data_IF_929532549475
#
_entry.id   IF_929532549475
#
_cell.length_a   1.000
_cell.length_b   1.000
_cell.length_c   1.000
_cell.angle_alpha   90.00
_cell.angle_beta   90.00
_cell.angle_gamma   90.00
#
_symmetry.space_group_name_H-M   'P 1'
#
loop_
_entity.id
_entity.type
_entity.pdbx_description
1 polymer ?
#
# COMPACT_ATOMS: atom_id res chain seq x y z
N UNK A 1 12.33 -0.12 12.08
CA UNK A 1 12.40 1.65 12.62
C UNK A 1 12.48 2.20 11.35
N UNK A 2 11.96 2.96 10.63
CA UNK A 2 12.58 3.98 9.61
C UNK A 2 12.39 5.18 9.85
N UNK A 3 13.06 6.07 8.99
CA UNK A 3 13.35 7.38 9.39
C UNK A 3 12.01 8.41 8.48
N UNK A 4 11.66 9.32 9.46
CA UNK A 4 10.64 10.59 9.44
C UNK A 4 11.75 12.07 8.45
N UNK A 5 10.36 12.47 7.65
CA UNK A 5 11.29 13.98 7.36
C UNK A 5 10.81 14.68 8.32
N UNK A 6 11.17 15.29 8.98
CA UNK A 6 10.75 16.45 10.39
C UNK A 6 10.23 17.55 9.67
N UNK A 7 10.67 17.90 8.57
CA UNK A 7 10.06 19.33 7.75
C UNK A 7 8.38 18.84 7.53
N UNK A 8 8.42 17.97 7.10
CA UNK A 8 6.99 17.84 7.08
C UNK A 8 5.87 17.22 7.76
N UNK A 9 6.49 17.38 9.14
CA UNK A 9 5.79 16.85 10.20
C UNK A 9 5.72 18.10 10.85
N UNK A 10 6.77 19.15 11.46
CA UNK A 10 6.46 20.15 11.20
C UNK A 10 6.33 21.68 10.53
N UNK A 11 5.79 21.40 9.61
CA UNK A 11 4.69 22.42 7.95
C UNK A 11 3.19 21.91 8.30
N UNK A 12 3.33 20.31 8.29
CA UNK A 12 1.65 19.62 8.24
C UNK A 12 0.69 18.91 9.40
N UNK A 13 2.23 18.53 10.62
CA UNK A 13 1.10 18.28 12.02
C UNK A 13 0.99 16.52 11.92
N UNK A 14 -0.25 16.41 12.24
CA UNK A 14 -1.39 15.25 11.94
C UNK A 14 -1.39 14.76 10.54
N UNK A 15 -1.62 15.69 9.55
CA UNK A 15 -1.58 16.03 8.10
C UNK A 15 -0.54 15.25 7.40
N UNK A 16 1.15 14.73 8.02
CA UNK A 16 2.10 14.83 7.36
C UNK A 16 1.95 13.40 6.24
N UNK A 17 1.02 12.51 6.94
CA UNK A 17 1.12 11.26 6.22
C UNK A 17 0.08 10.98 5.05
N UNK A 18 -0.67 12.41 4.41
CA UNK A 18 -1.82 12.62 3.64
C UNK A 18 -0.71 12.63 2.05
N UNK A 19 -1.85 12.43 1.31
CA UNK A 19 -1.11 12.61 -0.31
C UNK A 19 -0.70 13.83 -0.48
N UNK A 20 0.20 14.21 -1.18
CA UNK A 20 0.81 15.27 -1.24
C UNK A 20 1.78 15.97 -0.22
N UNK A 21 1.80 15.50 0.98
CA UNK A 21 2.19 15.98 2.23
C UNK A 21 3.52 14.69 2.73
N UNK A 22 2.85 13.73 2.90
CA UNK A 22 3.93 12.81 2.78
C UNK A 22 5.85 12.67 1.91
N UNK A 23 6.65 12.48 2.91
CA UNK A 23 7.79 12.48 2.01
C UNK A 23 8.06 11.01 2.64
N UNK A 24 9.03 10.41 1.29
CA UNK A 24 8.99 8.91 1.71
C UNK A 24 10.55 9.24 0.96
N UNK A 25 11.74 7.98 1.69
CA UNK A 25 12.66 7.54 1.53
C UNK A 25 13.00 5.81 0.65
N UNK A 26 12.05 5.66 0.35
CA UNK A 26 11.54 3.70 -0.11
C UNK A 26 11.53 4.31 -1.14
N UNK A 27 11.03 3.29 -1.93
CA UNK A 27 10.59 2.67 -3.65
C UNK A 27 9.67 3.16 -4.00
N UNK A 28 8.40 3.48 -3.25
CA UNK A 28 7.63 3.99 -4.00
C UNK A 28 7.22 5.21 -2.48
N UNK A 29 6.11 6.16 -3.26
CA UNK A 29 5.75 7.62 -2.73
C UNK A 29 4.06 7.29 -2.33
N UNK A 30 3.15 7.75 -1.80
CA UNK A 30 1.95 7.86 -1.31
C UNK A 30 0.90 8.27 -2.96
N UNK A 31 0.65 8.13 -3.48
CA UNK A 31 -0.55 8.51 -5.02
C UNK A 31 -1.46 9.33 -4.72
N UNK A 32 -2.26 8.26 -3.83
CA UNK A 32 -3.68 8.58 -3.25
C UNK A 32 -4.22 7.31 -2.15
N UNK A 33 -4.53 8.02 -1.30
CA UNK A 33 -5.64 7.49 -0.01
C UNK A 33 -6.53 7.47 -0.12
N UNK A 34 -7.86 6.93 -0.18
CA UNK A 34 -9.03 6.24 -0.01
C UNK A 34 -9.34 5.51 1.54
N UNK A 35 -9.88 6.00 2.76
CA UNK A 35 -9.81 5.40 3.63
C UNK A 35 -10.99 4.41 3.59
N UNK A 36 -10.99 2.93 3.85
CA UNK A 36 -11.44 1.86 3.83
C UNK A 36 -11.32 0.94 2.86
N UNK A 37 -10.74 1.85 1.50
CA UNK A 37 -11.28 1.36 0.47
C UNK A 37 -10.09 0.73 -0.56
N UNK A 38 -8.86 1.95 -0.27
CA UNK A 38 -7.54 1.27 -0.96
C UNK A 38 -6.55 2.16 -0.59
N UNK A 39 -4.98 2.15 -1.08
CA UNK A 39 -3.95 3.00 -0.87
C UNK A 39 -3.27 2.81 -2.61
N UNK A 40 -2.90 3.87 -3.01
CA UNK A 40 -2.45 3.55 -4.63
C UNK A 40 -1.13 4.18 -3.84
N UNK A 41 0.53 3.64 -4.01
CA UNK A 41 1.81 4.08 -3.93
C UNK A 41 2.24 4.25 -5.43
N UNK A 42 3.06 5.15 -6.05
CA UNK A 42 3.63 5.14 -6.94
C UNK A 42 4.74 4.87 -7.05
N UNK A 43 6.04 4.38 -7.96
CA UNK A 43 7.22 4.35 -7.94
C UNK A 43 7.90 5.44 -7.93
N UNK A 44 8.76 5.61 -6.79
CA UNK A 44 9.56 6.96 -6.21
C UNK A 44 10.94 7.30 -7.64
N UNK A 45 11.23 8.07 -8.21
CA UNK A 45 12.01 8.51 -8.83
C UNK A 45 13.74 8.73 -7.75
N UNK A 46 13.33 9.22 -7.10
CA UNK A 46 14.40 9.44 -5.74
C UNK A 46 15.31 8.16 -5.04
N UNK A 47 14.34 7.54 -5.14
CA UNK A 47 15.10 6.29 -4.95
C UNK A 47 16.32 5.41 -5.08
N UNK A 48 17.33 5.41 -4.10
CA UNK A 48 18.48 5.48 -4.55
C UNK A 48 18.66 3.84 -5.50
N UNK A 49 17.95 2.76 -5.53
CA UNK A 49 17.98 1.88 -6.36
C UNK A 49 16.68 1.98 -7.27
N UNK A 50 16.07 2.79 -7.37
CA UNK A 50 15.07 3.15 -8.39
C UNK A 50 15.03 2.54 -9.51
N UNK A 51 16.49 2.30 -10.10
CA UNK A 51 16.94 1.33 -11.66
C UNK A 51 16.26 0.05 -11.09
N UNK A 52 16.06 -0.83 -10.62
CA UNK A 52 15.83 -2.01 -10.19
C UNK A 52 14.51 -2.47 -9.80
N UNK A 53 13.66 -1.09 -9.47
CA UNK A 53 12.45 -0.86 -9.44
C UNK A 53 11.43 -1.19 -10.38
N UNK A 54 11.05 -2.60 -10.61
CA UNK A 54 10.23 -3.05 -11.83
C UNK A 54 8.68 -2.37 -11.94
N UNK A 55 8.14 -2.57 -10.76
CA UNK A 55 6.45 -2.24 -10.43
C UNK A 55 6.41 -0.52 -10.45
N UNK A 56 5.82 0.01 -11.22
CA UNK A 56 5.30 1.47 -11.12
C UNK A 56 4.17 1.96 -10.45
N UNK A 57 3.33 1.13 -10.01
CA UNK A 57 2.20 1.25 -9.46
C UNK A 57 1.86 0.36 -8.10
N UNK A 58 1.47 0.50 -7.11
CA UNK A 58 0.90 -0.77 -6.14
C UNK A 58 -0.27 -0.03 -5.80
N UNK A 59 -1.38 -0.99 -5.67
CA UNK A 59 -2.71 -0.71 -5.32
C UNK A 59 -2.96 -1.82 -3.86
N UNK A 60 -2.91 -1.07 -2.65
CA UNK A 60 -3.37 -2.03 -1.73
C UNK A 60 -5.20 -2.02 -1.54
N UNK A 61 -5.41 -2.82 -1.17
CA UNK A 61 -6.95 -2.98 -0.43
C UNK A 61 -7.29 -3.20 0.92
N UNK A 62 -8.01 -2.77 1.56
CA UNK A 62 -8.13 -2.92 2.99
C UNK A 62 -8.87 -3.70 3.48
N UNK A 63 -9.15 -5.04 2.92
CA UNK A 63 -9.86 -6.08 3.03
C UNK A 63 -9.52 -6.76 4.30
N UNK A 64 -10.46 -7.35 4.97
CA UNK A 64 -10.08 -8.49 6.67
C UNK A 64 -10.58 -9.71 6.16
N UNK A 65 -11.65 -10.09 4.55
CA UNK A 65 -12.31 -10.98 4.37
C UNK A 65 -11.32 -12.17 3.56
N UNK A 66 -10.83 -13.06 4.08
CA UNK A 66 -9.55 -14.07 3.23
C UNK A 66 -10.72 -14.67 1.92
N UNK A 67 -11.92 -14.64 2.35
CA UNK A 67 -12.94 -15.36 1.53
C UNK A 67 -13.21 -13.36 -0.01
N UNK A 68 -13.07 -12.82 0.56
CA UNK A 68 -13.46 -11.45 -0.82
C UNK A 68 -12.07 -11.61 -1.61
N UNK A 69 -10.74 -11.58 -0.45
CA UNK A 69 -9.19 -11.83 -1.35
C UNK A 69 -9.63 -12.96 -2.42
N UNK A 70 -9.94 -14.33 -2.07
CA UNK A 70 -9.86 -15.21 -2.95
C UNK A 70 -10.71 -15.10 -4.21
N UNK A 71 -11.69 -14.31 -3.77
CA UNK A 71 -12.71 -14.23 -5.04
C UNK A 71 -12.30 -13.26 -5.74
N UNK A 72 -11.49 -11.81 -5.69
CA UNK A 72 -11.40 -10.81 -5.81
C UNK A 72 -9.97 -11.16 -7.08
N UNK A 73 -9.05 -12.04 -6.47
CA UNK A 73 -8.11 -12.79 -7.07
C UNK A 73 -8.49 -13.70 -8.32
N UNK A 74 -9.67 -14.61 -8.28
CA UNK A 74 -10.07 -15.34 -8.72
C UNK A 74 -10.49 -14.96 -9.96
N UNK A 75 -11.53 -13.77 -9.54
CA UNK A 75 -11.80 -12.96 -10.70
C UNK A 75 -10.71 -11.78 -11.32
N UNK A 76 -9.44 -11.73 -11.04
CA UNK A 76 -8.59 -11.05 -11.82
C UNK A 76 -8.25 -9.56 -11.27
N UNK A 77 -9.28 -9.18 -10.55
CA UNK A 77 -9.02 -8.35 -9.65
C UNK A 77 -7.92 -7.47 -8.46
N UNK A 78 -7.42 -8.98 -8.19
CA UNK A 78 -5.69 -9.13 -7.63
C UNK A 78 -4.58 -9.83 -7.69
N UNK A 79 -3.56 -9.18 -7.97
CA UNK A 79 -2.73 -10.24 -8.48
C UNK A 79 -2.36 -11.06 -7.53
N UNK A 80 -2.10 -10.60 -5.88
CA UNK A 80 -1.64 -11.65 -4.94
C UNK A 80 -3.01 -11.23 -3.68
N UNK A 81 -2.66 -12.38 -3.16
CA UNK A 81 -3.51 -12.07 -2.19
C UNK A 81 -3.42 -11.89 -0.73
N UNK A 82 -3.71 -11.21 0.02
CA UNK A 82 -2.77 -11.54 1.70
C UNK A 82 -2.45 -13.10 2.39
N UNK A 83 -1.85 -13.21 3.61
CA UNK A 83 -0.70 -13.78 3.40
C UNK A 83 -1.93 -15.11 4.23
N UNK A 84 -3.15 -14.52 4.39
CA UNK A 84 -4.07 -15.90 5.64
C UNK A 84 -4.73 -16.30 3.98
N UNK A 85 -5.56 -17.56 3.94
CA UNK A 85 -5.80 -18.66 3.12
C UNK A 85 -7.49 -18.56 3.83
N UNK A 86 -8.59 -18.23 3.44
CA UNK A 86 -9.82 -19.32 4.22
C UNK A 86 -9.79 -20.15 4.85
N UNK A 87 -9.77 -20.37 5.93
CA UNK A 87 -9.80 -21.87 6.80
C UNK A 87 -10.90 -22.45 6.77
N UNK A 88 -11.00 -23.50 6.54
CA UNK A 88 -11.31 -24.76 6.48
C UNK A 88 -12.20 -25.30 7.76
N UNK A 89 -12.37 -24.25 8.39
CA UNK A 89 -13.07 -24.78 9.94
C UNK A 89 -14.71 -24.83 9.74
N UNK A 90 -15.12 -25.86 8.63
CA UNK A 90 -16.30 -26.19 8.39
C UNK A 90 -16.38 -27.38 7.40
N UNK A 91 -15.51 -28.47 8.07
CA UNK A 91 -16.09 -30.18 7.87
C UNK A 91 -15.23 -30.83 9.13
N UNK A 92 -16.66 -31.17 9.41
CA UNK A 92 -16.81 -32.19 10.57
C UNK A 92 -16.59 -31.95 11.80
#
# INVERSE_FOLDING_TARGET
MSPVYKPAIEKFGEKWTQPGNIVTNGAYTLKDWVVNERIVMERNPHYWDNAKTVINTVTWLPTSSEVTYVNRYRSGELDMTYNQLPSNSSRS
#
